data_IF_659238087398
#
_entry.id   IF_659238087398
#
_cell.length_a   1.000
_cell.length_b   1.000
_cell.length_c   1.000
_cell.angle_alpha   90.00
_cell.angle_beta   90.00
_cell.angle_gamma   90.00
#
_symmetry.space_group_name_H-M   'P 1'
#
loop_
_entity.id
_entity.type
_entity.pdbx_description
1 polymer ?
#
# COMPACT_ATOMS: atom_id res chain seq x y z
N UNK A 1 -7.07 12.18 1.46
CA UNK A 1 -6.80 12.30 -0.37
C UNK A 1 -5.98 13.53 -0.91
N UNK A 2 -6.66 14.61 -0.18
CA UNK A 2 -6.29 16.00 -0.62
C UNK A 2 -4.51 16.08 -0.64
N UNK A 3 -3.94 15.93 0.14
CA UNK A 3 -2.37 15.87 0.38
C UNK A 3 -2.08 14.89 -0.35
N UNK A 4 -2.47 13.47 -0.66
CA UNK A 4 -2.08 12.72 -2.04
C UNK A 4 -1.86 13.49 -3.28
N UNK A 5 -3.47 14.19 -3.62
CA UNK A 5 -3.38 14.88 -4.76
C UNK A 5 -2.33 15.72 -5.14
N UNK A 6 -2.04 16.62 -3.92
CA UNK A 6 -0.94 18.09 -4.00
C UNK A 6 0.41 17.06 -4.06
N UNK A 7 0.58 16.00 -3.68
CA UNK A 7 1.90 15.24 -3.82
C UNK A 7 1.61 14.95 -5.20
N UNK A 8 0.99 14.28 -5.99
CA UNK A 8 0.75 13.80 -7.10
C UNK A 8 1.28 14.95 -8.17
N UNK A 9 0.09 16.36 -8.03
CA UNK A 9 0.57 17.24 -8.52
C UNK A 9 2.32 17.83 -8.58
N UNK A 10 2.75 17.69 -7.80
CA UNK A 10 3.75 18.15 -7.45
C UNK A 10 5.29 17.15 -8.14
N UNK A 11 4.46 16.26 -8.48
CA UNK A 11 5.83 15.00 -8.51
C UNK A 11 5.61 13.90 -9.58
N UNK A 12 4.33 14.41 -10.43
CA UNK A 12 4.42 13.65 -11.70
C UNK A 12 4.71 14.15 -13.18
N UNK A 13 5.42 13.93 -13.80
CA UNK A 13 5.75 14.65 -14.60
C UNK A 13 4.30 14.26 -15.77
N UNK A 14 3.29 13.79 -15.50
CA UNK A 14 1.62 14.23 -16.54
C UNK A 14 0.47 14.60 -15.62
N UNK A 15 1.06 15.05 -14.48
CA UNK A 15 -0.15 15.37 -13.64
C UNK A 15 -1.00 16.64 -14.83
N UNK A 16 -2.12 16.25 -14.03
CA UNK A 16 -3.32 16.69 -14.89
C UNK A 16 -4.77 16.40 -14.46
N UNK A 17 -5.23 18.30 -14.30
CA UNK A 17 -5.91 18.84 -13.09
C UNK A 17 -7.26 17.75 -13.22
N UNK A 18 -7.90 17.48 -14.46
CA UNK A 18 -9.18 16.32 -14.34
C UNK A 18 -8.71 14.97 -13.68
N UNK A 19 -7.66 14.10 -14.44
CA UNK A 19 -7.09 13.02 -14.14
C UNK A 19 -6.82 12.93 -12.56
N UNK A 20 -5.52 13.80 -11.86
CA UNK A 20 -5.55 13.34 -10.78
C UNK A 20 -6.83 13.57 -10.01
N UNK A 21 -7.39 14.75 -9.85
CA UNK A 21 -8.81 15.18 -9.27
C UNK A 21 -9.45 14.10 -9.22
N UNK A 22 -10.04 13.66 -10.45
CA UNK A 22 -11.04 12.31 -10.39
C UNK A 22 -10.64 11.09 -9.79
N UNK A 23 -9.03 11.07 -10.54
CA UNK A 23 -8.77 9.42 -9.33
C UNK A 23 -8.44 9.21 -8.37
N UNK A 24 -8.26 10.66 -7.23
CA UNK A 24 -8.19 10.59 -6.11
C UNK A 24 -9.84 10.63 -5.54
N UNK A 25 -11.00 11.26 -6.26
CA UNK A 25 -12.08 11.35 -5.57
C UNK A 25 -12.68 9.74 -5.89
N UNK A 26 -12.38 8.83 -6.64
CA UNK A 26 -12.82 7.44 -6.96
C UNK A 26 -12.28 6.88 -6.02
N UNK A 27 -10.91 6.66 -5.67
CA UNK A 27 -10.01 5.80 -4.66
C UNK A 27 -11.11 6.22 -2.93
N UNK A 28 -11.17 7.53 -3.22
CA UNK A 28 -11.43 8.25 -1.72
C UNK A 28 -13.51 7.22 -1.69
N UNK A 29 -14.14 6.86 -2.95
CA UNK A 29 -15.67 6.40 -2.41
C UNK A 29 -16.28 7.42 -2.97
N UNK A 30 -16.04 8.36 -3.91
CA UNK A 30 -16.49 9.90 -4.64
C UNK A 30 -17.34 9.36 -5.69
N UNK A 31 -18.14 9.43 -6.20
CA UNK A 31 -18.66 9.28 -7.76
C UNK A 31 -19.44 7.98 -7.95
N UNK A 32 -20.49 7.58 -9.26
CA UNK A 32 -21.24 6.81 -9.53
C UNK A 32 -20.18 5.07 -9.20
N UNK A 33 -19.20 5.37 -10.14
CA UNK A 33 -18.17 4.23 -10.56
C UNK A 33 -17.17 3.98 -9.54
N UNK A 34 -17.03 4.64 -8.02
CA UNK A 34 -16.81 4.95 -7.36
C UNK A 34 -16.54 3.18 -6.35
N UNK A 35 -15.18 2.86 -6.19
CA UNK A 35 -15.38 1.58 -5.38
C UNK A 35 -15.81 1.79 -3.74
N UNK A 36 -16.99 1.19 -3.24
CA UNK A 36 -16.93 1.07 -2.44
C UNK A 36 -16.52 1.57 -1.57
N UNK A 37 -16.12 2.50 -0.26
CA UNK A 37 -15.11 2.81 0.87
C UNK A 37 -14.79 1.92 1.87
N UNK A 38 -15.49 0.86 1.97
CA UNK A 38 -15.85 -0.19 3.19
C UNK A 38 -14.77 -1.77 2.55
N UNK A 39 -14.43 -0.89 1.00
CA UNK A 39 -13.20 -1.91 0.35
C UNK A 39 -12.11 -1.22 0.46
N UNK A 40 -11.69 -1.94 1.70
CA UNK A 40 -10.16 -1.77 2.14
C UNK A 40 -9.10 -2.99 1.59
N UNK A 41 -8.61 -3.13 1.06
CA UNK A 41 -8.45 -4.29 0.20
C UNK A 41 -6.27 -4.12 1.12
N UNK A 42 -5.75 -5.77 1.29
CA UNK A 42 -5.25 -6.22 2.03
C UNK A 42 -3.49 -5.59 0.62
N UNK A 43 -2.83 -4.84 1.07
CA UNK A 43 -1.27 -4.21 0.00
C UNK A 43 -0.54 -5.84 -0.37
N UNK A 44 -0.84 -6.71 0.50
CA UNK A 44 0.11 -7.83 0.47
C UNK A 44 -0.78 -8.65 -0.50
N UNK A 45 -2.10 -8.63 -0.51
CA UNK A 45 -2.38 -9.66 -1.00
C UNK A 45 -2.57 -9.20 -2.64
N UNK A 46 -2.78 -7.94 -3.43
CA UNK A 46 -2.89 -7.06 -4.12
C UNK A 46 -1.22 -7.00 -4.59
N UNK A 47 -0.12 -7.00 -3.86
CA UNK A 47 1.56 -7.17 -4.42
C UNK A 47 1.45 -8.44 -5.00
N UNK A 48 1.22 -9.73 -4.32
CA UNK A 48 1.41 -11.22 -5.16
C UNK A 48 0.14 -11.01 -6.02
N UNK A 49 -0.78 -10.42 -6.12
CA UNK A 49 -1.89 -11.04 -7.06
C UNK A 49 -1.20 -9.86 -8.77
N UNK A 50 -0.36 -8.53 -8.34
CA UNK A 50 -0.05 -8.21 -9.50
C UNK A 50 1.28 -7.96 -10.03
N UNK A 51 2.16 -8.50 -8.64
CA UNK A 51 3.80 -8.75 -8.98
C UNK A 51 4.20 -10.36 -8.53
N UNK A 52 3.64 -11.19 -8.95
CA UNK A 52 3.66 -12.47 -8.73
C UNK A 52 5.40 -13.00 -8.50
N UNK A 53 6.12 -12.54 -9.12
CA UNK A 53 7.52 -12.79 -9.15
C UNK A 53 8.23 -11.69 -8.41
N UNK A 54 7.68 -10.83 -8.28
CA UNK A 54 8.15 -9.66 -7.28
C UNK A 54 9.36 -8.46 -8.03
N UNK A 55 9.09 -8.58 -9.53
CA UNK A 55 10.41 -8.22 -10.24
C UNK A 55 10.27 -6.48 -9.89
N UNK A 56 9.27 -5.47 -9.85
CA UNK A 56 8.48 -4.85 -9.13
C UNK A 56 9.14 -3.82 -7.89
N UNK A 57 8.68 -4.80 -7.13
CA UNK A 57 9.86 -4.34 -5.64
C UNK A 57 11.42 -4.84 -6.00
N UNK A 58 11.81 -5.72 -6.18
CA UNK A 58 13.04 -5.42 -6.53
C UNK A 58 13.92 -4.73 -7.24
N UNK A 59 13.50 -4.10 -8.09
CA UNK A 59 13.70 -2.93 -9.15
C UNK A 59 13.45 -1.88 -7.90
N UNK A 60 12.40 -1.25 -7.22
CA UNK A 60 12.55 0.13 -6.17
C UNK A 60 13.05 -0.09 -4.62
N UNK A 61 12.61 -1.27 -4.47
CA UNK A 61 13.47 -1.60 -3.05
C UNK A 61 14.47 -2.93 -3.27
N UNK A 62 15.47 -2.06 -3.91
CA UNK A 62 16.54 -3.01 -3.86
C UNK A 62 17.22 -4.44 -2.68
N UNK A 63 16.78 -3.26 -1.38
CA UNK A 63 17.28 -3.96 -0.02
C UNK A 63 16.93 -5.33 0.53
N UNK A 64 15.36 -5.51 -0.66
CA UNK A 64 14.53 -6.77 -0.39
C UNK A 64 15.06 -7.49 -1.75
N UNK A 65 15.72 -7.50 -2.50
CA UNK A 65 16.11 -8.08 -3.70
C UNK A 65 16.57 -9.26 -3.81
N UNK A 66 16.79 -9.53 -2.57
CA UNK A 66 17.21 -11.34 -2.26
C UNK A 66 16.42 -12.33 -1.17
N UNK A 67 15.04 -11.89 -0.96
CA UNK A 67 13.94 -12.35 -0.43
C UNK A 67 13.19 -13.11 -1.08
N UNK A 68 12.76 -13.94 -0.85
CA UNK A 68 11.80 -15.40 -1.93
C UNK A 68 10.58 -14.87 -2.29
N UNK A 69 10.13 -14.86 -3.43
CA UNK A 69 8.56 -14.49 -3.58
C UNK A 69 7.63 -14.61 -2.77
N UNK A 70 7.43 -15.77 -1.89
CA UNK A 70 6.54 -15.78 -0.50
C UNK A 70 6.73 -14.70 0.69
N UNK A 71 7.96 -14.05 0.49
CA UNK A 71 8.30 -13.33 1.90
C UNK A 71 8.31 -11.93 1.36
N UNK A 72 8.72 -11.49 -0.01
CA UNK A 72 9.21 -10.28 -0.62
C UNK A 72 8.30 -9.25 -0.23
N UNK A 73 6.44 -9.57 -0.53
CA UNK A 73 5.73 -8.68 -0.19
C UNK A 73 5.35 -8.80 1.30
N UNK A 74 6.17 -9.54 2.09
CA UNK A 74 5.81 -9.47 3.52
C UNK A 74 6.75 -9.90 4.34
N UNK A 75 7.96 -8.94 4.49
CA UNK A 75 9.47 -8.92 5.23
C UNK A 75 9.36 -9.77 6.72
N UNK A 76 8.51 -8.94 7.09
CA UNK A 76 7.96 -9.06 9.07
C UNK A 76 7.68 -10.23 8.78
N UNK A 77 7.32 -11.24 8.03
CA UNK A 77 6.92 -12.68 8.54
C UNK A 77 7.66 -13.44 8.37
N UNK A 78 8.91 -13.07 7.74
CA UNK A 78 10.00 -13.67 7.92
C UNK A 78 11.10 -14.20 9.25
N UNK A 79 11.19 -15.54 9.18
CA UNK A 79 12.39 -15.81 10.18
C UNK A 79 13.30 -15.04 10.60
N UNK A 80 14.26 -14.95 11.17
CA UNK A 80 15.43 -14.61 11.37
C UNK A 80 16.59 -14.92 10.13
N UNK A 81 16.64 -16.26 10.15
CA UNK A 81 17.69 -16.59 9.52
C UNK A 81 17.17 -16.33 7.96
N UNK A 82 16.27 -16.29 7.88
CA UNK A 82 15.61 -16.15 5.97
C UNK A 82 16.24 -14.39 6.09
N UNK A 83 15.57 -13.29 6.65
CA UNK A 83 16.07 -12.52 7.14
C UNK A 83 17.38 -12.24 6.76
N UNK A 84 18.51 -12.78 7.52
CA UNK A 84 19.78 -13.03 7.59
C UNK A 84 20.73 -13.04 6.44
N UNK A 85 20.04 -14.25 6.13
CA UNK A 85 20.57 -14.55 4.38
C UNK A 85 20.13 -13.52 3.27
N UNK A 86 19.41 -12.86 3.49
CA UNK A 86 19.08 -12.02 2.65
C UNK A 86 19.93 -10.13 2.65
N UNK A 87 20.26 -10.46 3.61
CA UNK A 87 20.92 -8.94 3.89
C UNK A 87 19.57 -7.95 4.99
N UNK A 88 18.74 -8.60 4.88
CA UNK A 88 17.68 -7.66 6.17
C UNK A 88 17.73 -7.23 7.53
N UNK A 89 17.39 -6.35 7.88
CA UNK A 89 17.36 -6.07 9.51
C UNK A 89 16.00 -5.08 9.50
N UNK A 90 14.97 -5.73 10.17
CA UNK A 90 14.07 -5.05 10.12
C UNK A 90 14.35 -3.98 11.25
N UNK A 91 13.84 -2.76 10.61
CA UNK A 91 13.77 -1.19 11.44
C UNK A 91 15.18 -0.65 10.97
N UNK A 92 16.18 -1.30 10.27
CA UNK A 92 17.54 -1.07 10.17
C UNK A 92 17.46 -0.49 8.25
N UNK A 93 17.76 -1.78 7.59
CA UNK A 93 17.65 -2.05 5.82
C UNK A 93 16.38 -1.55 5.45
N UNK A 94 14.78 -1.76 6.25
CA UNK A 94 13.80 -1.72 5.60
C UNK A 94 12.70 -2.16 7.10
N UNK A 95 11.80 -0.78 6.90
CA UNK A 95 10.95 -0.65 8.21
C UNK A 95 9.93 -1.98 8.32
N UNK A 96 9.40 -2.03 9.65
CA UNK A 96 8.61 -2.86 10.47
C UNK A 96 7.11 -2.25 9.89
N UNK A 97 5.89 -2.69 9.43
CA UNK A 97 4.93 -2.11 8.71
C UNK A 97 4.78 -1.07 9.77
N UNK A 98 4.20 0.38 9.82
CA UNK A 98 4.04 1.52 10.76
C UNK A 98 2.64 1.31 10.99
N UNK A 99 1.49 0.23 10.54
CA UNK A 99 0.33 -0.02 11.05
C UNK A 99 0.06 -1.68 11.12
N UNK A 100 -0.59 -2.34 11.86
CA UNK A 100 -1.17 -3.35 11.46
C UNK A 100 -2.92 -3.16 10.72
N UNK A 101 -2.75 -3.72 9.17
CA UNK A 101 -3.73 -4.32 8.34
C UNK A 101 -5.19 -4.22 9.25
N UNK A 102 -5.27 -4.94 10.28
CA UNK A 102 -6.64 -5.26 10.41
C UNK A 102 -7.69 -4.09 11.56
N UNK A 103 -6.11 -3.91 12.25
CA UNK A 103 -6.38 -3.07 12.90
C UNK A 103 -6.75 -1.41 12.04
N UNK A 104 -5.71 -1.11 11.13
CA UNK A 104 -6.40 0.25 10.24
C UNK A 104 -7.59 -0.29 9.45
N UNK A 105 -8.08 -1.47 9.28
CA UNK A 105 -9.22 -1.92 8.31
C UNK A 105 -10.13 -1.47 9.27
N UNK A 106 -10.28 -1.71 10.54
CA UNK A 106 -11.22 -1.65 11.58
C UNK A 106 -11.23 -0.15 11.88
N UNK A 107 -10.22 0.68 11.87
CA UNK A 107 -10.23 2.05 12.41
C UNK A 107 -11.20 2.66 11.03
N UNK A 108 -10.68 2.46 9.85
CA UNK A 108 -11.40 2.93 8.38
C UNK A 108 -12.84 2.51 8.35
N UNK A 109 -13.17 1.70 8.96
CA UNK A 109 -14.96 1.07 8.69
C UNK A 109 -15.55 1.54 10.16
N UNK A 110 -15.54 1.64 11.52
CA UNK A 110 -15.56 2.87 12.35
C UNK A 110 -15.64 4.15 11.66
N UNK A 111 -14.56 4.77 11.40
CA UNK A 111 -15.20 5.94 10.97
C UNK A 111 -15.95 6.39 9.77
N UNK A 112 -16.25 5.76 8.67
CA UNK A 112 -17.13 5.58 8.09
C UNK A 112 -18.52 5.42 8.46
N UNK A 113 -18.76 4.47 9.36
CA UNK A 113 -19.91 4.65 9.88
C UNK A 113 -20.38 5.27 11.07
N UNK A 114 -19.33 6.10 11.44
CA UNK A 114 -19.63 7.74 12.04
C UNK A 114 -20.33 8.20 11.63
N UNK A 115 -19.42 8.84 9.76
CA UNK A 115 -20.02 9.20 8.94
C UNK A 115 -21.60 9.34 7.97
N UNK A 116 -22.01 7.85 8.04
CA UNK A 116 -23.14 7.31 7.63
C UNK A 116 -24.38 7.91 8.94
N UNK A 117 -24.04 8.20 10.33
CA UNK A 117 -25.09 8.35 11.03
C UNK A 117 -25.09 10.18 11.44
N UNK A 118 -24.10 10.62 10.58
CA UNK A 118 -24.35 12.34 10.68
C UNK A 118 -25.41 12.96 9.50
#
# INVERSE_FOLDING_TARGET
WREGERWFWDTLVDADLANNSAGWQWVAGSGADASPYFRVFNPVLQGTKFDPDGDYVRQWVPELSKLDDKLLHQPWEADKDTLHEADVVLGETYPHPIVDHAEARQIALEAYEKIKKN
#
